data_IF_687178550950
#
_entry.id   IF_687178550950
#
_cell.length_a   1.000
_cell.length_b   1.000
_cell.length_c   1.000
_cell.angle_alpha   90.00
_cell.angle_beta   90.00
_cell.angle_gamma   90.00
#
_symmetry.space_group_name_H-M   'P 1'
#
loop_
_entity.id
_entity.type
_entity.pdbx_description
1 polymer ?
#
# COMPACT_ATOMS: atom_id res chain seq x y z
N UNK A 1 -20.54 -1.12 23.34
CA UNK A 1 -19.81 -0.93 21.93
C UNK A 1 -20.68 -0.15 21.18
N UNK A 2 -21.71 -0.50 20.32
CA UNK A 2 -22.00 0.33 19.82
C UNK A 2 -22.29 1.56 19.29
N UNK A 3 -22.59 2.57 20.29
CA UNK A 3 -22.51 4.46 20.93
C UNK A 3 -21.14 4.20 21.00
N UNK A 4 -20.20 3.80 20.79
CA UNK A 4 -18.48 4.44 20.68
C UNK A 4 -18.44 4.51 18.87
N UNK A 5 -18.68 3.55 18.66
CA UNK A 5 -18.28 3.65 16.65
C UNK A 5 -19.27 4.30 16.21
N UNK A 6 -20.84 5.09 16.58
CA UNK A 6 -21.77 6.08 16.24
C UNK A 6 -21.45 7.17 16.43
N UNK A 7 -20.51 7.52 17.10
CA UNK A 7 -19.88 9.10 18.01
C UNK A 7 -18.48 9.38 17.13
N UNK A 8 -17.67 8.21 16.48
CA UNK A 8 -16.75 8.47 15.85
C UNK A 8 -16.48 8.54 14.63
N UNK A 9 -17.63 8.29 14.17
CA UNK A 9 -18.12 7.93 12.64
C UNK A 9 -17.17 6.80 11.98
N UNK A 10 -16.17 6.07 12.45
CA UNK A 10 -15.55 4.79 11.88
C UNK A 10 -15.39 4.02 13.12
N UNK A 11 -15.48 2.74 12.59
CA UNK A 11 -15.24 1.29 12.88
C UNK A 11 -13.50 1.13 13.42
N UNK A 12 -14.18 0.90 15.14
CA UNK A 12 -12.23 0.47 15.97
C UNK A 12 -12.70 -0.60 16.47
N UNK A 13 -11.81 -1.53 16.17
CA UNK A 13 -11.56 -2.82 16.65
C UNK A 13 -10.85 -3.16 17.84
N UNK A 14 -11.25 -3.48 19.00
CA UNK A 14 -10.36 -3.55 19.98
C UNK A 14 -9.07 -3.87 19.89
N UNK A 15 -7.93 -3.24 20.65
CA UNK A 15 -6.78 -3.30 20.35
C UNK A 15 -5.81 -2.72 19.08
N UNK A 16 -6.80 -2.09 18.34
CA UNK A 16 -6.13 -1.27 17.27
C UNK A 16 -5.68 -0.29 18.14
N UNK A 17 -4.45 0.34 17.62
CA UNK A 17 -4.18 1.43 17.96
C UNK A 17 -3.68 2.69 17.36
N UNK A 18 -4.55 3.95 17.49
CA UNK A 18 -4.31 4.97 17.31
C UNK A 18 -3.20 6.63 17.61
N UNK A 19 -2.38 6.31 17.29
CA UNK A 19 -1.53 7.54 17.87
C UNK A 19 -2.30 8.73 18.03
N UNK A 20 -2.60 10.34 18.97
CA UNK A 20 -2.75 11.19 19.13
C UNK A 20 -2.40 12.11 17.79
N UNK A 21 -2.96 13.05 17.24
CA UNK A 21 -2.71 13.78 15.94
C UNK A 21 -2.41 13.09 14.58
N UNK A 22 -3.21 11.42 15.03
CA UNK A 22 -3.63 10.78 13.29
C UNK A 22 -5.20 11.19 13.02
N UNK A 23 -5.67 11.46 11.58
CA UNK A 23 -6.51 11.35 11.16
C UNK A 23 -7.51 10.08 10.55
N UNK A 24 -8.69 9.59 11.23
CA UNK A 24 -9.30 9.00 10.68
C UNK A 24 -10.51 9.34 9.93
N UNK A 25 -10.92 9.41 9.02
CA UNK A 25 -12.00 9.58 8.23
C UNK A 25 -13.41 8.65 8.23
N UNK A 26 -14.62 8.79 8.08
CA UNK A 26 -15.72 8.46 8.46
C UNK A 26 -15.44 7.19 7.67
N UNK A 27 -16.04 5.81 8.18
CA UNK A 27 -16.87 4.88 7.27
C UNK A 27 -15.31 3.83 7.29
N UNK A 28 -14.10 4.39 8.18
CA UNK A 28 -12.69 3.76 7.79
C UNK A 28 -13.34 2.13 8.72
N UNK A 29 -12.14 1.43 8.80
CA UNK A 29 -12.44 0.20 9.28
C UNK A 29 -11.03 0.02 9.81
N UNK A 30 -10.84 0.29 11.61
CA UNK A 30 -9.23 -0.27 11.64
C UNK A 30 -9.56 -1.94 12.77
N UNK A 31 -8.79 -2.67 12.08
CA UNK A 31 -8.57 -3.93 12.76
C UNK A 31 -7.84 -3.77 13.56
N UNK A 32 -7.39 -4.74 14.92
CA UNK A 32 -6.10 -4.95 15.21
C UNK A 32 -4.89 -4.47 14.64
N UNK A 33 -4.60 -2.82 14.89
CA UNK A 33 -3.45 -2.25 13.76
C UNK A 33 -3.08 -1.38 14.37
N UNK A 34 -1.68 -0.49 13.64
CA UNK A 34 -1.70 0.22 14.57
C UNK A 34 -1.24 1.81 13.51
N UNK A 35 -1.74 2.63 14.00
CA UNK A 35 -1.77 4.07 12.92
C UNK A 35 -1.24 5.19 14.04
N UNK A 36 0.17 5.65 12.97
CA UNK A 36 0.97 6.70 13.68
C UNK A 36 0.63 8.14 13.83
N UNK A 37 1.80 8.96 14.55
CA UNK A 37 1.16 10.10 14.72
C UNK A 37 1.10 11.19 13.15
N UNK A 38 0.29 11.91 13.14
CA UNK A 38 0.32 12.70 11.84
C UNK A 38 -0.36 11.87 10.32
N UNK A 39 -0.21 10.69 10.38
CA UNK A 39 -0.97 9.23 9.65
C UNK A 39 -2.42 9.97 9.51
N UNK A 40 -2.65 9.93 7.72
CA UNK A 40 -3.75 9.71 7.73
C UNK A 40 -4.46 8.53 6.84
N UNK A 41 -5.86 8.88 7.39
CA UNK A 41 -6.46 7.57 6.71
C UNK A 41 -8.15 8.24 6.19
N UNK A 42 -8.44 7.94 5.03
CA UNK A 42 -9.41 8.39 4.50
C UNK A 42 -10.34 7.64 4.40
N UNK A 43 -11.67 8.06 3.77
CA UNK A 43 -13.21 7.47 3.42
C UNK A 43 -13.05 6.03 3.08
N UNK A 44 -13.55 5.26 3.89
CA UNK A 44 -14.11 3.84 2.92
C UNK A 44 -12.84 3.17 3.47
N UNK A 45 -11.74 3.34 3.86
CA UNK A 45 -10.56 2.20 3.88
C UNK A 45 -10.36 1.66 5.09
N UNK A 46 -10.03 0.61 4.55
CA UNK A 46 -9.71 -0.69 5.88
C UNK A 46 -7.98 -0.59 5.91
N UNK A 47 -7.52 -0.45 7.33
CA UNK A 47 -6.36 -0.91 7.77
C UNK A 47 -6.73 -2.40 9.00
N UNK A 48 -6.80 -3.28 8.10
CA UNK A 48 -6.18 -4.75 8.44
C UNK A 48 -5.28 -5.08 9.50
N UNK A 49 -5.69 -6.06 10.21
CA UNK A 49 -5.38 -6.84 11.46
C UNK A 49 -3.83 -7.09 11.32
N UNK A 50 -3.06 -6.38 12.21
CA UNK A 50 -1.63 -6.04 12.37
C UNK A 50 -1.04 -5.45 10.94
N UNK A 51 -1.67 -5.02 10.39
CA UNK A 51 -1.14 -3.88 9.71
C UNK A 51 -0.86 -2.34 10.32
N UNK A 52 0.38 -1.81 9.70
CA UNK A 52 0.74 -0.26 10.21
C UNK A 52 0.67 1.17 8.84
N UNK A 53 0.26 1.89 9.48
CA UNK A 53 0.50 3.59 8.77
C UNK A 53 1.57 3.77 9.99
N UNK A 54 3.16 3.96 9.22
CA UNK A 54 3.67 5.19 9.53
C UNK A 54 3.63 6.69 9.52
N UNK A 55 4.54 6.96 10.63
CA UNK A 55 4.42 8.63 10.78
C UNK A 55 4.35 9.22 9.62
N UNK A 56 3.08 10.48 9.41
CA UNK A 56 2.93 11.08 8.39
C UNK A 56 2.36 10.81 7.02
N UNK A 57 2.01 9.28 6.80
CA UNK A 57 1.97 8.78 5.78
C UNK A 57 0.43 8.78 5.62
N UNK A 58 0.34 9.25 4.18
CA UNK A 58 -1.09 9.56 3.58
C UNK A 58 -1.99 8.06 2.91
N UNK A 59 -3.04 8.01 3.14
CA UNK A 59 -4.43 6.62 2.49
C UNK A 59 -5.45 7.47 2.34
N UNK A 60 -5.04 7.26 0.83
CA UNK A 60 -6.57 7.59 0.23
C UNK A 60 -7.71 6.92 0.35
N UNK A 61 -8.79 7.25 -0.32
CA UNK A 61 -10.34 6.63 -0.18
C UNK A 61 -10.63 5.96 -0.41
N UNK A 62 -11.10 4.69 -0.08
CA UNK A 62 -11.77 2.92 -0.45
C UNK A 62 -10.43 2.11 -0.57
N UNK A 63 -9.39 2.52 0.24
CA UNK A 63 -7.96 1.68 0.09
C UNK A 63 -8.25 0.29 0.98
N UNK A 64 -7.38 -0.64 0.69
CA UNK A 64 -7.85 -1.71 1.47
C UNK A 64 -6.16 -1.84 1.70
N UNK A 65 -5.76 -1.63 3.27
CA UNK A 65 -4.17 -2.11 3.66
C UNK A 65 -4.12 -3.59 4.49
N UNK A 66 -4.03 -4.84 3.54
CA UNK A 66 -4.53 -5.97 4.19
C UNK A 66 -3.58 -6.35 5.26
N UNK A 67 -3.52 -7.36 5.89
CA UNK A 67 -3.00 -7.86 7.14
C UNK A 67 -1.68 -7.85 7.09
N UNK A 68 -1.05 -7.15 8.28
CA UNK A 68 0.38 -7.35 7.87
C UNK A 68 1.16 -6.42 7.25
N UNK A 69 0.66 -5.69 6.60
CA UNK A 69 1.13 -4.65 5.58
C UNK A 69 1.53 -3.61 6.22
N UNK A 70 2.99 -3.11 5.82
CA UNK A 70 3.41 -1.57 6.54
C UNK A 70 3.44 -0.60 5.49
N UNK A 71 3.00 0.34 5.53
CA UNK A 71 3.00 1.94 5.02
C UNK A 71 4.06 2.90 6.19
N UNK A 72 5.20 3.21 5.59
CA UNK A 72 5.99 3.53 6.36
C UNK A 72 6.50 5.24 6.17
N UNK A 73 6.89 5.28 8.01
CA UNK A 73 7.24 6.38 7.96
C UNK A 73 7.80 7.51 7.38
N UNK A 74 7.73 8.92 8.16
CA UNK A 74 9.09 9.97 7.90
C UNK A 74 9.83 10.18 9.22
N UNK A 75 9.38 8.98 10.25
CA UNK A 75 10.86 9.55 11.18
C UNK A 75 11.67 8.12 11.12
N UNK A 76 12.59 8.00 11.26
CA UNK A 76 13.30 6.79 12.10
C UNK A 76 13.68 5.84 10.75
N UNK A 77 14.58 6.10 10.09
CA UNK A 77 15.44 7.36 10.01
C UNK A 77 14.32 8.74 9.11
N UNK A 78 14.92 9.95 9.32
CA UNK A 78 14.00 11.13 8.82
C UNK A 78 14.01 10.66 6.81
N UNK A 79 12.48 10.68 6.51
CA UNK A 79 12.53 10.53 5.25
C UNK A 79 12.11 12.05 4.77
N UNK A 80 12.30 12.83 3.77
CA UNK A 80 11.64 13.78 3.13
C UNK A 80 10.46 14.11 2.37
N UNK A 81 9.56 12.96 2.62
CA UNK A 81 8.41 13.08 1.98
C UNK A 81 7.44 11.76 2.48
N UNK A 82 6.22 11.79 2.85
CA UNK A 82 5.78 10.62 3.33
C UNK A 82 5.22 10.30 2.13
N UNK A 83 4.35 8.84 2.67
CA UNK A 83 4.51 7.58 1.83
C UNK A 83 3.03 8.15 1.28
N UNK A 84 2.71 7.99 0.11
CA UNK A 84 1.25 8.46 -0.18
C UNK A 84 0.58 6.72 -1.38
N UNK A 85 -0.76 6.85 -0.50
CA UNK A 85 -1.55 5.53 -1.11
C UNK A 85 -2.64 6.77 -1.88
N UNK A 86 -3.04 6.69 -2.88
CA UNK A 86 -3.89 7.24 -3.82
C UNK A 86 -5.16 6.36 -3.15
N UNK A 87 -6.21 7.01 -3.99
CA UNK A 87 -7.80 6.15 -3.98
C UNK A 87 -8.00 4.84 -4.12
N UNK A 88 -8.81 3.90 -3.99
CA UNK A 88 -8.93 2.53 -4.67
C UNK A 88 -8.14 1.56 -4.39
N UNK A 89 -6.61 1.85 -4.24
CA UNK A 89 -5.48 1.26 -4.29
C UNK A 89 -5.65 -0.25 -3.17
N UNK A 90 -5.40 -1.16 -3.10
CA UNK A 90 -5.44 -2.39 -2.86
C UNK A 90 -3.52 -3.13 -2.49
N UNK A 91 -3.30 -2.71 -1.04
CA UNK A 91 -2.08 -3.39 -0.56
C UNK A 91 -2.06 -4.70 0.02
N UNK A 92 -1.56 -5.81 -0.88
CA UNK A 92 -1.74 -6.87 -0.37
C UNK A 92 -0.80 -7.38 0.89
N UNK A 93 -0.87 -8.45 1.37
CA UNK A 93 -0.83 -9.09 2.91
C UNK A 93 0.92 -8.78 3.26
N UNK A 94 1.35 -8.24 4.05
CA UNK A 94 2.53 -8.50 4.23
C UNK A 94 3.36 -7.38 3.48
N UNK A 95 2.89 -6.65 2.46
CA UNK A 95 3.46 -5.83 1.29
C UNK A 95 4.30 -4.78 2.46
N UNK A 96 5.50 -4.22 1.80
CA UNK A 96 6.02 -3.08 2.75
C UNK A 96 6.17 -1.55 1.72
N UNK A 97 5.67 -1.01 1.58
CA UNK A 97 5.93 0.47 1.10
C UNK A 97 6.23 1.97 1.83
N UNK A 98 7.81 1.97 1.67
CA UNK A 98 8.37 3.32 2.47
C UNK A 98 9.15 4.12 1.59
N UNK A 99 9.94 4.87 2.51
CA UNK A 99 11.10 6.17 1.67
C UNK A 99 10.13 6.64 0.73
N UNK A 100 8.55 7.53 1.17
CA UNK A 100 7.69 8.33 0.56
C UNK A 100 7.31 7.79 -0.69
N UNK A 101 7.39 6.47 -0.99
CA UNK A 101 6.62 6.52 -2.25
C UNK A 101 5.10 6.52 -2.84
N UNK A 102 4.91 7.07 -3.81
CA UNK A 102 3.92 7.29 -4.36
C UNK A 102 3.11 5.92 -4.96
N UNK A 103 2.08 5.22 -4.31
CA UNK A 103 1.55 4.44 -4.98
C UNK A 103 -0.17 5.09 -5.60
N UNK A 104 -0.03 5.30 -7.08
CA UNK A 104 -1.32 5.83 -7.93
C UNK A 104 -2.39 5.15 -7.50
N UNK A 105 -3.86 5.98 -7.68
CA UNK A 105 -4.50 5.93 -8.08
C UNK A 105 -5.13 4.42 -8.17
N UNK A 106 -5.98 3.47 -7.78
CA UNK A 106 -5.86 1.95 -8.20
C UNK A 106 -4.95 0.99 -8.60
N UNK A 107 -4.18 1.49 -8.00
CA UNK A 107 -3.01 0.27 -8.21
C UNK A 107 -3.61 -1.08 -6.98
N UNK A 108 -3.35 -2.28 -7.55
CA UNK A 108 -3.18 -3.40 -6.74
C UNK A 108 -2.12 -4.33 -6.87
N UNK A 109 -1.67 -4.00 -5.50
CA UNK A 109 -0.27 -4.91 -4.87
C UNK A 109 -0.47 -6.15 -4.73
N UNK A 110 0.08 -7.29 -4.88
CA UNK A 110 -0.26 -8.79 -4.51
C UNK A 110 0.70 -8.67 -3.02
N UNK A 111 0.54 -10.12 -2.46
CA UNK A 111 1.12 -9.95 -1.09
C UNK A 111 2.74 -9.98 -1.22
N UNK A 112 3.44 -9.65 -0.85
CA UNK A 112 4.80 -9.51 0.04
C UNK A 112 5.32 -8.71 -1.62
N UNK A 113 4.78 -8.01 -1.50
CA UNK A 113 5.46 -6.69 -2.50
C UNK A 113 5.99 -5.58 -1.83
N UNK A 114 7.64 -5.58 -1.68
CA UNK A 114 8.40 -4.73 -0.96
C UNK A 114 8.27 -3.38 -2.12
N UNK A 115 8.59 -2.35 -1.61
CA UNK A 115 9.14 -1.19 -2.64
C UNK A 115 9.69 0.17 -1.86
N UNK A 116 10.93 0.51 -1.63
CA UNK A 116 11.11 1.71 -1.51
C UNK A 116 11.67 2.76 -2.25
N UNK A 117 12.33 3.47 -2.62
CA UNK A 117 12.78 4.98 -3.20
C UNK A 117 13.66 3.97 -4.40
N UNK A 118 14.50 3.11 -3.73
CA UNK A 118 15.25 2.71 -4.84
C UNK A 118 14.93 1.04 -5.17
N UNK A 119 13.67 0.65 -4.99
CA UNK A 119 13.67 -0.46 -5.65
C UNK A 119 12.47 0.12 -7.14
N UNK A 120 13.35 -1.24 -7.96
CA UNK A 120 13.11 -1.53 -9.46
C UNK A 120 11.86 -2.06 -9.64
N UNK A 121 10.94 -0.95 -9.90
CA UNK A 121 9.31 -1.74 -10.36
C UNK A 121 9.59 -1.79 -12.49
N UNK A 122 9.37 -3.22 -12.45
CA UNK A 122 9.54 -3.26 -13.84
C UNK A 122 8.30 -3.32 -14.46
N UNK A 123 7.89 -2.81 -15.84
CA UNK A 123 6.47 -2.98 -16.72
C UNK A 123 7.47 -4.36 -17.49
N UNK A 124 6.38 -5.35 -17.10
CA UNK A 124 7.11 -6.52 -18.25
C UNK A 124 6.86 -6.94 -19.44
N UNK A 125 5.50 -5.59 -20.29
CA UNK A 125 5.79 -5.59 -21.51
C UNK A 125 6.30 -4.79 -21.98
N UNK A 126 6.51 -3.83 -21.39
CA UNK A 126 7.36 -2.18 -21.72
C UNK A 126 8.53 -2.50 -21.63
N UNK A 127 8.83 -3.11 -20.54
CA UNK A 127 10.42 -2.92 -19.79
C UNK A 127 11.21 -1.52 -19.38
N UNK A 128 10.00 -0.78 -19.07
CA UNK A 128 10.04 0.57 -18.38
C UNK A 128 10.13 0.18 -17.17
N UNK A 129 11.23 0.80 -16.80
CA UNK A 129 11.26 1.03 -14.94
C UNK A 129 11.03 2.39 -14.21
N UNK A 130 10.12 1.86 -13.25
CA UNK A 130 9.94 3.01 -12.88
C UNK A 130 10.44 3.04 -11.48
N UNK A 131 10.82 4.43 -10.64
CA UNK A 131 11.53 4.35 -8.96
C UNK A 131 10.83 5.64 -8.66
N UNK A 132 10.69 4.82 -7.20
CA UNK A 132 9.63 5.74 -5.95
C UNK A 132 8.31 5.85 -6.53
N UNK A 133 7.73 5.60 -7.55
CA UNK A 133 6.15 5.41 -7.84
C UNK A 133 5.88 4.02 -8.55
N UNK A 134 4.21 3.95 -7.96
CA UNK A 134 3.29 2.26 -8.64
C UNK A 134 2.96 3.42 -9.58
N UNK A 135 2.19 3.33 -11.10
CA UNK A 135 1.48 4.12 -11.49
C UNK A 135 0.17 3.61 -11.46
N UNK A 136 -0.75 4.66 -11.66
CA UNK A 136 -2.21 4.07 -11.56
C UNK A 136 -3.02 3.01 -12.85
N UNK A 137 -3.73 2.30 -11.60
CA UNK A 137 -4.18 0.89 -11.88
C UNK A 137 -3.12 0.17 -12.83
N UNK A 138 -1.80 -0.12 -11.93
CA UNK A 138 -0.91 -1.40 -12.20
C UNK A 138 -0.94 -2.10 -11.03
N UNK A 139 -1.05 -3.29 -11.88
CA UNK A 139 -1.04 -4.93 -11.31
C UNK A 139 0.07 -5.46 -10.46
N UNK A 140 0.83 -5.41 -9.52
CA UNK A 140 2.25 -5.56 -9.32
C UNK A 140 2.08 -6.60 -8.48
N UNK A 141 3.36 -7.34 -8.85
CA UNK A 141 3.77 -8.34 -8.08
C UNK A 141 5.48 -8.87 -7.81
N UNK A 142 5.85 -9.85 -6.72
CA UNK A 142 7.19 -9.28 -6.39
C UNK A 142 7.93 -10.26 -7.61
N UNK A 143 9.20 -10.06 -7.93
CA UNK A 143 9.66 -10.32 -8.93
C UNK A 143 11.36 -10.46 -8.92
N UNK A 144 12.42 -10.42 -9.56
CA UNK A 144 13.04 -11.16 -9.50
C UNK A 144 14.30 -10.30 -10.43
N UNK A 145 15.24 -9.83 -10.94
CA UNK A 145 16.21 -9.16 -12.35
C UNK A 145 17.45 -10.21 -12.30
N UNK A 146 18.04 -10.45 -13.10
CA UNK A 146 18.91 -11.23 -12.99
C UNK A 146 20.18 -10.92 -13.48
N UNK A 147 21.31 -10.78 -12.92
CA UNK A 147 22.28 -9.91 -13.05
C UNK A 147 22.80 -10.43 -14.50
N UNK A 148 23.05 -9.59 -14.95
CA UNK A 148 23.45 -9.11 -16.26
C UNK A 148 24.89 -9.45 -16.53
N UNK A 149 25.98 -8.85 -15.27
CA UNK A 149 26.70 -8.97 -15.62
C UNK A 149 27.62 -9.80 -14.79
N UNK A 150 26.70 -10.81 -14.44
CA UNK A 150 27.54 -12.48 -13.68
C UNK A 150 25.85 -13.31 -14.07
N UNK A 151 25.74 -14.18 -15.23
CA UNK A 151 24.35 -14.82 -15.11
C UNK A 151 24.29 -15.46 -14.08
N UNK A 152 25.62 -15.88 -13.91
CA UNK A 152 25.69 -16.82 -12.54
C UNK A 152 25.49 -16.29 -11.46
N UNK A 153 25.62 -15.07 -10.54
CA UNK A 153 25.00 -14.81 -9.29
C UNK A 153 23.71 -14.55 -9.21
N UNK A 154 24.04 -14.31 -7.78
CA UNK A 154 22.21 -13.99 -7.52
C UNK A 154 21.70 -12.63 -7.89
N UNK A 155 19.93 -13.03 -8.27
CA UNK A 155 19.12 -12.00 -8.81
C UNK A 155 18.76 -10.97 -7.43
N UNK A 156 18.68 -10.04 -8.14
CA UNK A 156 17.84 -8.86 -6.94
C UNK A 156 16.46 -8.49 -6.98
N UNK A 157 16.14 -8.39 -5.91
CA UNK A 157 14.25 -8.16 -6.10
C UNK A 157 14.26 -7.15 -6.56
N UNK A 158 12.99 -7.17 -7.45
CA UNK A 158 12.28 -5.80 -7.89
C UNK A 158 10.79 -6.20 -7.55
N UNK A 159 9.92 -5.51 -8.01
CA UNK A 159 8.51 -5.28 -8.37
C UNK A 159 8.09 -5.57 -9.80
N UNK A 160 7.12 -6.38 -10.07
CA UNK A 160 7.11 -6.56 -11.65
C UNK A 160 5.37 -6.15 -11.55
N UNK A 161 5.05 -4.73 -12.70
CA UNK A 161 4.18 -4.78 -12.92
C UNK A 161 3.66 -5.58 -14.42
N UNK A 162 2.67 -6.44 -14.14
CA UNK A 162 2.27 -7.65 -14.81
C UNK A 162 1.18 -7.12 -16.18
N UNK A 163 0.10 -6.21 -15.21
CA UNK A 163 -0.83 -5.52 -16.34
C UNK A 163 -0.87 -3.92 -15.74
N UNK A 164 -1.60 -3.42 -16.63
CA UNK A 164 -2.10 -2.36 -16.58
C UNK A 164 -3.98 -2.76 -16.82
N UNK A 165 -4.86 -2.14 -15.95
CA UNK A 165 -6.03 -2.01 -16.03
C UNK A 165 -6.92 -0.76 -16.44
N UNK A 166 -7.90 -0.24 -16.89
CA UNK A 166 -8.44 0.85 -17.01
C UNK A 166 -9.48 0.98 -15.09
N UNK A 167 -9.47 2.16 -15.40
CA UNK A 167 -10.89 2.15 -14.10
C UNK A 167 -11.87 1.59 -13.89
N UNK A 168 -12.71 1.32 -15.03
CA UNK A 168 -13.74 0.44 -15.34
C UNK A 168 -13.79 -1.16 -15.42
N UNK A 169 -12.73 -1.72 -15.85
CA UNK A 169 -12.10 -3.31 -15.32
C UNK A 169 -11.78 -3.07 -13.92
N UNK A 170 -11.02 -2.13 -13.12
CA UNK A 170 -10.62 -2.14 -12.07
C UNK A 170 -11.90 -2.10 -10.96
N UNK A 171 -13.13 -1.25 -11.37
CA UNK A 171 -14.17 -1.47 -10.79
C UNK A 171 -14.94 -2.75 -10.76
N UNK A 172 -14.98 -3.39 -11.66
CA UNK A 172 -16.01 -4.61 -12.13
C UNK A 172 -15.18 -6.19 -11.93
N UNK A 173 -13.47 -5.91 -11.80
CA UNK A 173 -13.26 -7.00 -11.65
C UNK A 173 -12.64 -7.65 -9.97
N UNK A 174 -13.02 -8.32 -9.49
CA UNK A 174 -12.28 -8.74 -7.98
C UNK A 174 -11.01 -8.62 -7.40
N UNK A 175 -10.31 -8.03 -6.43
CA UNK A 175 -9.07 -8.11 -6.70
C UNK A 175 -8.50 -9.28 -6.86
N UNK A 176 -8.46 -10.73 -6.78
CA UNK A 176 -8.78 -11.97 -7.03
C UNK A 176 -7.91 -12.16 -8.25
N UNK A 177 -9.23 -11.83 -8.72
CA UNK A 177 -8.88 -12.08 -10.67
C UNK A 177 -8.20 -11.32 -11.16
N UNK A 178 -7.77 -10.16 -10.69
CA UNK A 178 -7.13 -8.94 -11.46
C UNK A 178 -5.30 -9.52 -11.24
N UNK A 179 -4.84 -10.05 -9.45
CA UNK A 179 -3.82 -11.13 -9.37
C UNK A 179 -3.58 -12.73 -10.10
N UNK A 180 -4.53 -12.83 -11.00
CA UNK A 180 -4.47 -14.14 -11.78
C UNK A 180 -3.86 -13.78 -12.69
N UNK A 181 -3.05 -14.78 -13.63
CA UNK A 181 -2.59 -14.91 -14.62
C UNK A 181 -3.79 -15.15 -15.93
#
# INVERSE_FOLDING_TARGET
>A
LGDVYKRQGYRHVPNGVVRKGAYIAKNVVLMPSFVNLGAYVDEGTMIDTWASVGSCAQVGKNCHISGGAGIGGVLEPLQAGPVIIEDNCFIGARSEIAEGVLVEQGAVLSMGVYIGASTKIVDRNSGEIYYGKVPAYSVVVPGSLPNKSNPNGPSLYCAVIVKKVDEKTRSKTSINDLLRD
#
